data_IF_373295669536
#
_entry.id   IF_373295669536
#
_cell.length_a   1.000
_cell.length_b   1.000
_cell.length_c   1.000
_cell.angle_alpha   90.00
_cell.angle_beta   90.00
_cell.angle_gamma   90.00
#
_symmetry.space_group_name_H-M   'P 1'
#
loop_
_entity.id
_entity.type
_entity.pdbx_description
1 polymer ?
#
# COMPACT_ATOMS: atom_id res chain seq x y z
N UNK A 1 20.56 -7.56 7.54
CA UNK A 1 20.66 -6.89 6.10
C UNK A 1 21.13 -5.54 6.08
N UNK A 2 21.21 -5.39 5.06
CA UNK A 2 21.96 -3.95 4.12
C UNK A 2 20.17 -3.13 3.56
N UNK A 3 20.33 -2.23 3.97
CA UNK A 3 18.59 -1.40 3.15
C UNK A 3 18.71 -1.69 1.62
N UNK A 4 19.53 -1.35 1.22
CA UNK A 4 19.73 -1.45 -0.57
C UNK A 4 19.18 -3.39 -1.11
N UNK A 5 20.29 -4.06 0.05
CA UNK A 5 19.52 -5.55 -0.27
C UNK A 5 18.14 -5.65 -0.49
N UNK A 6 17.75 -5.38 0.79
CA UNK A 6 15.76 -5.25 1.15
C UNK A 6 15.15 -4.76 -0.29
N UNK A 7 15.55 -3.32 -0.45
CA UNK A 7 15.00 -2.84 -1.50
C UNK A 7 14.85 -4.09 -3.03
N UNK A 8 16.12 -4.32 -3.64
CA UNK A 8 16.74 -5.27 -4.35
C UNK A 8 15.98 -6.25 -4.75
N UNK A 9 15.67 -6.67 -3.44
CA UNK A 9 14.81 -8.10 -3.68
C UNK A 9 13.29 -8.12 -3.83
N UNK A 10 13.06 -6.74 -2.77
CA UNK A 10 11.29 -6.54 -3.46
C UNK A 10 11.47 -6.01 -4.26
N UNK A 11 12.03 -4.89 -5.16
CA UNK A 11 11.93 -4.83 -6.56
C UNK A 11 12.15 -5.70 -7.47
N UNK A 12 13.07 -6.58 -7.60
CA UNK A 12 12.95 -7.64 -8.05
C UNK A 12 11.91 -8.85 -8.30
N UNK A 13 11.11 -9.24 -6.97
CA UNK A 13 9.49 -10.12 -6.70
C UNK A 13 8.63 -9.30 -7.77
N UNK A 14 8.71 -7.60 -7.36
CA UNK A 14 7.16 -6.98 -7.93
C UNK A 14 7.26 -6.91 -9.64
N UNK A 15 8.42 -6.64 -9.96
CA UNK A 15 9.18 -6.61 -11.05
C UNK A 15 8.73 -8.29 -12.20
N UNK A 16 8.72 -8.96 -11.43
CA UNK A 16 8.46 -10.60 -11.79
C UNK A 16 6.81 -10.31 -12.10
N UNK A 17 5.83 -10.03 -10.87
CA UNK A 17 4.60 -10.47 -10.63
C UNK A 17 4.35 -9.33 -11.85
N UNK A 18 4.80 -7.95 -12.01
CA UNK A 18 4.56 -6.97 -13.03
C UNK A 18 3.94 -7.89 -14.49
N UNK A 19 5.26 -8.43 -14.78
CA UNK A 19 5.76 -9.22 -16.05
C UNK A 19 4.49 -10.36 -16.56
N UNK A 20 4.22 -10.56 -15.64
CA UNK A 20 3.12 -12.51 -15.71
C UNK A 20 1.74 -12.06 -15.61
N UNK A 21 0.99 -12.47 -16.78
CA UNK A 21 -0.19 -12.28 -17.15
C UNK A 21 -1.06 -13.27 -16.29
N UNK A 22 -1.35 -12.34 -15.17
CA UNK A 22 -2.87 -13.36 -14.50
C UNK A 22 -2.63 -14.27 -13.63
N UNK A 23 -1.25 -15.89 -14.15
CA UNK A 23 -1.20 -16.52 -13.29
C UNK A 23 -0.44 -16.30 -11.82
N UNK A 24 -0.93 -16.47 -10.57
CA UNK A 24 0.00 -16.66 -9.72
C UNK A 24 1.02 -15.77 -8.84
N UNK A 25 0.40 -14.78 -7.66
CA UNK A 25 1.03 -13.86 -7.46
C UNK A 25 2.02 -14.59 -5.89
N UNK A 26 1.60 -15.53 -5.49
CA UNK A 26 2.46 -15.79 -4.61
C UNK A 26 2.52 -17.45 -4.47
N UNK A 27 3.72 -17.69 -4.09
CA UNK A 27 4.21 -19.28 -3.51
C UNK A 27 3.51 -19.37 -2.08
N UNK A 28 2.99 -18.32 -1.34
CA UNK A 28 2.96 -18.54 -0.18
C UNK A 28 1.43 -18.53 0.27
N UNK A 29 0.65 -18.06 -0.79
CA UNK A 29 -0.30 -17.61 -1.11
C UNK A 29 -1.89 -18.20 -1.10
N UNK A 30 -1.57 -19.72 -1.33
CA UNK A 30 -2.56 -20.59 -1.88
C UNK A 30 -3.10 -20.39 -3.22
N UNK A 31 -2.64 -20.03 -4.03
CA UNK A 31 -2.93 -19.19 -5.27
C UNK A 31 -3.61 -20.34 -6.11
N UNK A 32 -5.07 -20.89 -5.68
CA UNK A 32 -5.93 -21.13 -6.48
C UNK A 32 -7.06 -20.13 -6.61
N UNK A 33 -6.92 -19.22 -5.87
CA UNK A 33 -7.94 -18.02 -6.41
C UNK A 33 -7.95 -16.92 -7.04
N UNK A 34 -8.65 -16.34 -8.08
CA UNK A 34 -8.25 -15.34 -8.94
C UNK A 34 -8.28 -14.15 -7.96
N UNK A 35 -7.53 -13.02 -8.37
CA UNK A 35 -6.92 -12.09 -7.66
C UNK A 35 -8.05 -11.20 -7.37
N UNK A 36 -9.29 -11.24 -8.05
CA UNK A 36 -10.92 -10.61 -7.50
C UNK A 36 -11.27 -11.21 -6.50
N UNK A 37 -11.24 -12.72 -6.28
CA UNK A 37 -11.53 -13.49 -5.19
C UNK A 37 -10.61 -12.77 -3.90
N UNK A 38 -9.45 -12.69 -3.82
CA UNK A 38 -8.30 -12.32 -3.51
C UNK A 38 -8.55 -10.42 -2.78
N UNK A 39 -9.23 -9.73 -3.62
CA UNK A 39 -9.55 -8.27 -3.72
C UNK A 39 -10.66 -8.39 -2.63
N UNK A 40 -11.72 -8.97 -2.59
CA UNK A 40 -12.92 -8.86 -2.29
C UNK A 40 -12.44 -10.01 -0.74
N UNK A 41 -12.02 -10.60 -0.39
CA UNK A 41 -11.38 -11.25 0.80
C UNK A 41 -10.75 -9.80 1.74
N UNK A 42 -10.12 -8.86 1.06
CA UNK A 42 -9.47 -7.99 2.15
C UNK A 42 -10.54 -6.90 2.29
N UNK A 43 -11.30 -6.71 1.59
CA UNK A 43 -12.02 -5.94 1.90
C UNK A 43 -12.76 -5.06 0.79
N UNK A 44 -12.46 -4.97 -0.48
CA UNK A 44 -13.10 -4.63 -1.93
C UNK A 44 -14.34 -4.97 -1.91
N UNK A 45 -15.11 -4.25 -2.19
CA UNK A 45 -16.84 -4.46 -2.35
C UNK A 45 -16.64 -4.92 -4.31
N UNK A 46 -17.65 -5.71 -4.57
CA UNK A 46 -17.77 -6.40 -5.57
C UNK A 46 -18.06 -5.31 -6.41
N UNK A 47 -19.26 -4.40 -6.39
CA UNK A 47 -19.25 -3.19 -6.91
C UNK A 47 -18.30 -2.33 -7.59
N UNK A 48 -17.44 -1.65 -6.55
CA UNK A 48 -16.20 -0.74 -6.57
C UNK A 48 -15.07 -1.98 -7.84
N UNK A 49 -15.27 -2.89 -7.40
CA UNK A 49 -13.99 -3.75 -8.15
C UNK A 49 -14.55 -3.44 -10.12
N UNK A 50 -15.92 -3.86 -10.39
CA UNK A 50 -16.60 -3.47 -11.47
C UNK A 50 -16.04 -2.36 -12.20
N UNK A 51 -15.94 -1.46 -11.12
CA UNK A 51 -15.93 0.02 -11.85
C UNK A 51 -14.31 0.35 -12.00
N UNK A 52 -13.36 -0.45 -11.74
CA UNK A 52 -12.13 -0.50 -12.52
C UNK A 52 -11.69 -1.43 -13.05
N UNK A 53 -10.64 -1.24 -14.43
CA UNK A 53 -9.92 -2.22 -15.33
C UNK A 53 -9.26 -3.39 -13.88
N UNK A 54 -9.66 -4.54 -14.76
CA UNK A 54 -9.21 -5.71 -14.19
C UNK A 54 -8.06 -5.97 -14.07
N UNK A 55 -7.33 -5.67 -15.16
CA UNK A 55 -5.69 -6.07 -14.58
C UNK A 55 -5.16 -5.43 -13.76
N UNK A 56 -5.87 -4.25 -13.03
CA UNK A 56 -5.33 -3.60 -12.13
C UNK A 56 -5.18 -4.09 -10.97
N UNK A 57 -6.04 -5.46 -10.75
CA UNK A 57 -6.31 -6.21 -9.85
C UNK A 57 -5.34 -7.04 -9.44
N UNK A 58 -4.08 -7.42 -8.91
CA UNK A 58 -3.46 -8.57 -8.88
C UNK A 58 -3.41 -9.44 -7.37
N UNK A 59 -4.48 -8.80 -6.13
CA UNK A 59 -4.63 -9.51 -5.29
C UNK A 59 -3.59 -9.39 -4.41
N UNK A 60 -2.76 -8.19 -4.63
CA UNK A 60 -1.51 -8.00 -3.34
C UNK A 60 -1.84 -6.90 -2.05
N UNK A 61 -3.18 -6.68 -2.08
CA UNK A 61 -3.21 -5.64 -0.80
C UNK A 61 -3.73 -6.66 0.19
N UNK A 62 -3.18 -5.94 1.31
CA UNK A 62 -4.07 -6.37 2.38
C UNK A 62 -5.48 -5.76 3.38
N UNK A 63 -5.67 -4.78 2.86
CA UNK A 63 -6.74 -3.90 2.90
C UNK A 63 -7.34 -3.19 2.20
N UNK A 64 -8.69 -2.48 2.20
CA UNK A 64 -8.96 -1.43 1.16
C UNK A 64 -9.06 0.21 1.79
N UNK A 65 -8.35 0.62 1.76
CA UNK A 65 -7.56 2.00 2.38
C UNK A 65 -8.82 2.96 1.56
N UNK A 66 -9.02 3.13 0.68
CA UNK A 66 -10.30 3.50 -0.52
C UNK A 66 -11.61 3.55 0.44
N UNK A 67 -11.86 2.61 1.17
CA UNK A 67 -12.93 2.13 1.43
C UNK A 67 -13.25 3.45 2.46
N UNK A 68 -12.19 3.73 3.29
CA UNK A 68 -11.91 4.25 4.65
C UNK A 68 -11.69 5.99 4.71
N UNK A 69 -11.01 6.06 3.43
CA UNK A 69 -10.09 7.50 3.47
C UNK A 69 -10.82 8.55 2.90
N UNK A 70 -12.25 8.43 3.13
CA UNK A 70 -13.24 9.35 2.87
C UNK A 70 -12.96 10.45 2.00
N UNK A 71 -12.37 9.72 0.56
CA UNK A 71 -12.32 10.56 -0.75
C UNK A 71 -13.19 11.70 -0.72
N UNK A 72 -12.74 12.87 -0.88
CA UNK A 72 -13.93 13.47 -1.95
C UNK A 72 -13.74 14.38 -3.37
N UNK A 73 -14.84 14.97 -3.69
CA UNK A 73 -14.66 14.96 -5.17
C UNK A 73 -13.55 16.53 -5.25
N UNK A 74 -12.61 16.44 -6.45
CA UNK A 74 -12.26 17.74 -6.82
C UNK A 74 -10.52 17.57 -5.79
N UNK A 75 -10.15 16.66 -4.85
CA UNK A 75 -8.95 16.28 -4.37
C UNK A 75 -7.96 16.01 -4.90
N UNK A 76 -6.42 16.28 -4.80
CA UNK A 76 -5.40 15.68 -5.25
C UNK A 76 -4.99 14.59 -4.05
N UNK A 77 -5.73 13.49 -4.22
CA UNK A 77 -4.82 11.80 -3.40
C UNK A 77 -3.42 11.47 -4.00
N UNK A 78 -2.60 10.97 -3.11
CA UNK A 78 -1.42 10.53 -3.81
C UNK A 78 -1.98 8.79 -2.76
N UNK A 79 -1.31 7.79 -4.01
CA UNK A 79 -0.99 6.52 -3.71
C UNK A 79 0.77 5.80 -3.79
N UNK A 80 0.68 5.62 -1.90
CA UNK A 80 2.18 5.37 -2.46
C UNK A 80 1.79 3.43 -2.41
N UNK A 81 2.97 3.14 -3.24
CA UNK A 81 3.43 1.50 -3.54
C UNK A 81 1.94 0.99 -4.61
N UNK A 82 1.44 2.12 -5.76
CA UNK A 82 0.74 1.91 -6.14
C UNK A 82 0.07 0.69 -7.30
N UNK A 83 1.17 -0.09 -7.23
CA UNK A 83 1.49 -1.29 -8.15
C UNK A 83 0.47 -0.85 -9.34
N UNK A 84 -0.14 -2.23 -9.87
CA UNK A 84 -0.82 -1.85 -10.98
C UNK A 84 -2.25 -0.74 -11.13
N UNK A 85 -2.57 -0.30 -9.86
CA UNK A 85 -3.34 1.16 -9.94
C UNK A 85 -4.71 0.85 -9.28
N UNK A 86 -5.03 -0.24 -8.75
CA UNK A 86 -6.20 -0.60 -8.16
C UNK A 86 -6.82 0.13 -7.21
N UNK A 87 -6.16 0.71 -6.57
CA UNK A 87 -6.63 1.87 -5.25
C UNK A 87 -6.37 3.41 -5.87
N UNK A 88 -5.52 3.52 -6.97
CA UNK A 88 -5.32 4.73 -8.00
C UNK A 88 -6.69 4.83 -8.46
N UNK A 89 -7.25 3.99 -9.45
CA UNK A 89 -8.74 3.63 -10.33
C UNK A 89 -9.83 3.80 -9.35
N UNK A 90 -10.02 3.44 -8.09
CA UNK A 90 -10.56 3.38 -7.12
C UNK A 90 -11.20 5.22 -7.01
N UNK A 91 -10.05 5.50 -6.32
CA UNK A 91 -9.94 6.95 -5.67
C UNK A 91 -9.85 7.75 -7.23
N UNK A 92 -9.65 7.53 -8.30
CA UNK A 92 -9.57 8.32 -9.71
C UNK A 92 -11.16 8.55 -9.89
N UNK A 93 -11.55 7.57 -9.63
CA UNK A 93 -13.49 7.66 -9.78
C UNK A 93 -14.19 8.04 -8.61
N UNK A 94 -13.22 8.22 -7.41
CA UNK A 94 -14.48 8.98 -6.07
C UNK A 94 -13.70 10.52 -5.98
N UNK A 95 -12.47 11.05 -6.56
CA UNK A 95 -12.40 12.48 -6.71
C UNK A 95 -13.26 12.72 -8.07
N UNK A 96 -12.90 12.33 -9.12
CA UNK A 96 -14.24 12.32 -10.21
C UNK A 96 -12.99 13.51 -10.96
N UNK A 97 -13.65 13.75 -12.12
CA UNK A 97 -13.06 15.03 -13.35
C UNK A 97 -12.27 15.94 -12.92
N UNK A 98 -12.51 16.75 -11.86
CA UNK A 98 -11.84 17.66 -11.55
C UNK A 98 -10.64 17.27 -9.99
N UNK A 99 -10.33 16.12 -9.88
CA UNK A 99 -9.36 15.89 -9.17
C UNK A 99 -8.91 15.42 -9.54
N UNK A 100 -7.55 14.99 -8.73
CA UNK A 100 -6.52 14.05 -9.14
C UNK A 100 -5.48 13.25 -8.44
N UNK A 101 -5.13 11.97 -9.12
CA UNK A 101 -4.81 11.07 -8.32
C UNK A 101 -2.86 10.78 -9.05
N UNK A 102 -2.12 10.71 -7.76
CA UNK A 102 -1.04 10.52 -8.26
C UNK A 102 -0.69 8.83 -7.34
N UNK A 103 -0.13 7.85 -8.24
CA UNK A 103 0.34 6.53 -7.77
C UNK A 103 1.81 6.78 -7.90
N UNK A 104 2.67 6.38 -7.14
CA UNK A 104 3.82 6.05 -6.84
C UNK A 104 4.48 4.65 -6.46
N UNK A 105 5.44 4.29 -7.33
CA UNK A 105 5.74 3.06 -7.28
C UNK A 105 7.21 2.83 -7.09
N UNK A 106 8.52 1.99 -6.53
CA UNK A 106 9.59 1.91 -7.15
C UNK A 106 10.05 1.32 -8.28
N UNK A 107 8.56 0.43 -8.90
CA UNK A 107 9.38 -0.86 -9.75
C UNK A 107 8.81 0.02 -11.01
N UNK A 108 9.77 -0.43 -11.95
CA UNK A 108 9.47 0.74 -13.77
C UNK A 108 8.49 -0.48 -14.12
N UNK A 109 8.24 -1.81 -14.27
CA UNK A 109 7.57 -2.54 -14.49
C UNK A 109 6.07 -2.14 -13.77
N UNK A 110 5.51 -1.95 -13.12
CA UNK A 110 4.28 -1.26 -12.69
C UNK A 110 3.67 -0.43 -12.85
N UNK A 111 5.17 0.87 -12.80
CA UNK A 111 4.46 2.15 -13.35
C UNK A 111 3.76 1.89 -14.68
N UNK A 112 4.87 1.16 -15.68
CA UNK A 112 4.40 0.77 -16.87
C UNK A 112 3.21 -0.01 -17.48
N UNK A 113 3.15 -0.37 -16.60
CA UNK A 113 1.88 -1.62 -16.79
C UNK A 113 0.33 -0.75 -16.66
N UNK A 114 0.65 -0.07 -15.16
CA UNK A 114 -0.43 0.75 -14.81
C UNK A 114 -1.08 2.28 -15.41
N UNK A 115 0.59 2.53 -15.95
CA UNK A 115 -0.05 3.65 -17.08
C UNK A 115 -0.17 3.21 -18.37
N UNK A 116 -0.25 2.37 -18.66
CA UNK A 116 -0.52 1.12 -20.25
C UNK A 116 -2.50 1.51 -19.95
N UNK A 117 -2.83 1.16 -18.63
CA UNK A 117 -3.90 0.36 -18.40
C UNK A 117 -4.91 1.69 -17.99
N UNK A 118 -4.56 2.75 -17.79
CA UNK A 118 -5.22 3.70 -17.38
C UNK A 118 -5.41 4.56 -18.60
N UNK A 119 -4.08 4.73 -20.00
CA UNK A 119 -4.41 5.47 -21.24
C UNK A 119 -5.72 4.44 -21.81
N UNK A 120 -5.20 3.14 -21.78
CA UNK A 120 -6.06 1.96 -22.29
C UNK A 120 -7.55 2.20 -22.02
N UNK A 121 -7.87 2.72 -20.82
CA UNK A 121 -9.21 2.62 -20.02
C UNK A 121 -9.92 4.43 -20.27
N UNK A 122 -8.99 5.08 -20.36
CA UNK A 122 -9.34 6.92 -20.49
C UNK A 122 -9.08 7.33 -19.39
N UNK A 123 -8.44 7.04 -18.16
CA UNK A 123 -8.55 7.72 -17.18
C UNK A 123 -7.47 9.05 -17.40
N UNK A 124 -8.15 9.93 -17.36
CA UNK A 124 -7.16 11.47 -17.97
C UNK A 124 -6.91 12.31 -16.63
N UNK A 125 -7.33 11.59 -15.33
CA UNK A 125 -6.77 12.57 -13.95
C UNK A 125 -6.38 11.48 -13.00
N UNK A 126 -5.18 10.73 -13.28
CA UNK A 126 -4.41 9.83 -12.88
C UNK A 126 -3.11 10.11 -13.44
N UNK A 127 -2.00 10.10 -12.79
CA UNK A 127 -1.02 9.59 -12.89
C UNK A 127 0.22 9.24 -12.27
N UNK A 128 0.85 8.28 -13.19
CA UNK A 128 2.02 6.85 -12.35
C UNK A 128 3.68 7.75 -12.47
N UNK A 129 4.36 7.54 -11.25
CA UNK A 129 5.47 8.20 -10.47
C UNK A 129 6.30 7.31 -10.66
N UNK A 130 7.79 6.79 -11.22
CA UNK A 130 8.56 5.50 -10.97
C UNK A 130 9.47 6.95 -9.44
N UNK A 131 9.34 6.39 -8.09
CA UNK A 131 9.67 6.85 -7.17
C UNK A 131 9.85 5.61 -5.85
N UNK A 132 10.84 6.00 -5.17
CA UNK A 132 10.58 5.38 -3.18
C UNK A 132 9.96 6.02 -2.53
N UNK A 133 8.92 5.38 -1.90
CA UNK A 133 8.78 6.03 -0.85
C UNK A 133 8.75 6.69 0.41
N UNK A 134 10.17 6.05 0.36
CA UNK A 134 11.11 7.00 1.36
C UNK A 134 11.79 8.62 1.06
N UNK A 135 11.69 8.80 -0.64
CA UNK A 135 11.47 10.05 -1.13
C UNK A 135 10.64 10.21 -2.19
N UNK A 136 9.32 10.46 -1.71
CA UNK A 136 8.59 11.04 -2.77
C UNK A 136 9.05 12.27 -3.61
N UNK A 137 8.62 11.76 -5.25
CA UNK A 137 8.70 12.65 -6.32
C UNK A 137 7.32 13.16 -6.25
N UNK A 138 7.06 14.05 -5.05
CA UNK A 138 6.21 14.63 -5.14
C UNK A 138 5.91 15.85 -4.35
N UNK A 139 5.78 17.06 -4.62
CA UNK A 139 5.96 18.38 -4.12
C UNK A 139 5.32 18.18 -2.48
N UNK A 140 5.96 19.75 -1.43
CA UNK A 140 5.64 20.05 -0.33
C UNK A 140 4.17 20.52 -0.46
N UNK A 141 3.53 19.98 0.25
CA UNK A 141 1.96 20.04 0.93
C UNK A 141 1.19 20.80 -0.33
N UNK A 142 1.15 19.44 -1.01
CA UNK A 142 0.43 19.63 -2.65
C UNK A 142 -0.66 18.36 -2.95
N UNK A 143 -0.66 17.79 -1.76
CA UNK A 143 -2.10 16.61 -1.72
C UNK A 143 -2.91 16.61 -0.63
N UNK A 144 -3.80 16.63 -0.75
CA UNK A 144 -5.06 16.45 0.33
C UNK A 144 -5.29 14.98 0.72
N UNK A 145 -5.36 14.09 0.35
CA UNK A 145 -5.55 12.99 1.42
C UNK A 145 -3.76 11.85 0.35
N UNK A 146 -3.88 11.05 1.11
CA UNK A 146 -2.63 10.04 1.35
C UNK A 146 -3.39 8.70 1.32
N UNK A 147 -3.41 7.76 0.52
CA UNK A 147 -3.75 5.76 0.70
C UNK A 147 -2.75 5.23 0.63
N UNK A 148 -2.31 4.10 0.99
CA UNK A 148 -1.32 2.98 0.98
C UNK A 148 -1.69 1.54 1.56
N UNK A 149 -1.56 0.99 0.40
CA UNK A 149 -1.90 -0.90 0.73
C UNK A 149 -0.80 -2.01 0.81
N UNK A 150 -0.65 -2.11 1.62
CA UNK A 150 0.40 -2.80 2.20
C UNK A 150 2.13 -3.05 1.26
N UNK A 151 2.39 -1.76 1.62
CA UNK A 151 4.11 -1.20 1.53
C UNK A 151 4.40 -0.83 1.88
N UNK A 152 4.25 -0.13 3.35
CA UNK A 152 5.29 0.41 4.07
C UNK A 152 6.27 -0.33 4.90
N UNK A 153 5.51 -1.45 4.85
CA UNK A 153 6.10 -2.75 5.49
C UNK A 153 7.42 -3.14 4.59
N UNK A 154 7.66 -3.09 3.28
CA UNK A 154 8.06 -2.98 2.30
C UNK A 154 9.54 -2.44 2.51
N UNK A 155 9.58 -0.93 3.43
CA UNK A 155 10.76 -0.57 3.62
C UNK A 155 11.23 -0.57 4.72
N UNK A 156 12.51 -0.49 4.26
CA UNK A 156 13.27 -0.55 5.61
C UNK A 156 13.53 0.38 6.78
N UNK A 157 13.49 1.58 6.22
CA UNK A 157 13.04 2.80 7.12
C UNK A 157 11.36 3.63 7.16
N UNK A 158 10.70 2.68 7.65
CA UNK A 158 9.51 3.65 7.69
C UNK A 158 8.98 5.32 8.48
N UNK A 159 9.70 5.27 9.04
CA UNK A 159 9.99 6.96 9.68
C UNK A 159 10.04 7.66 8.56
N UNK A 160 11.35 7.30 7.66
CA UNK A 160 11.24 8.20 6.41
C UNK A 160 9.71 8.54 6.07
N UNK A 161 9.44 7.43 5.30
CA UNK A 161 8.23 6.91 4.88
C UNK A 161 7.08 8.03 5.32
N UNK A 162 6.69 7.60 6.85
CA UNK A 162 5.75 8.71 7.56
C UNK A 162 6.61 10.77 7.33
N UNK A 163 7.87 10.54 7.61
CA UNK A 163 8.01 12.34 7.01
C UNK A 163 7.92 12.43 5.96
N UNK A 164 7.99 11.97 4.90
CA UNK A 164 7.93 12.27 3.44
C UNK A 164 6.00 12.42 3.10
N UNK A 165 5.34 10.97 3.61
CA UNK A 165 3.86 11.41 3.93
C UNK A 165 3.16 13.15 4.39
N UNK A 166 4.36 13.04 5.40
CA UNK A 166 4.20 14.21 6.43
C UNK A 166 3.95 15.70 5.02
N UNK A 167 5.37 15.50 5.21
CA UNK A 167 6.08 16.63 3.93
C UNK A 167 4.98 16.90 2.52
N UNK A 168 4.71 16.00 2.04
CA UNK A 168 3.84 16.27 0.72
C UNK A 168 1.97 16.91 1.42
N UNK A 169 1.54 15.97 2.53
CA UNK A 169 0.45 16.60 2.62
C UNK A 169 0.22 17.87 3.36
N UNK A 170 -0.92 18.49 2.35
CA UNK A 170 -1.76 19.72 2.71
C UNK A 170 -1.72 20.02 4.60
N UNK A 171 -2.18 21.43 5.26
CA UNK A 171 -2.54 21.24 5.93
C UNK A 171 -4.23 20.54 5.97
N UNK A 172 -4.12 20.37 7.15
CA UNK A 172 -6.12 19.39 7.54
C UNK A 172 -5.67 18.66 6.55
N UNK A 173 -4.82 17.92 5.89
CA UNK A 173 -4.57 16.64 4.78
C UNK A 173 -4.94 15.68 5.71
N UNK A 174 -4.78 14.63 5.13
CA UNK A 174 -4.83 12.67 6.13
C UNK A 174 -4.35 11.83 5.19
N UNK A 175 -3.90 10.82 6.23
CA UNK A 175 -3.16 9.68 5.79
C UNK A 175 -4.20 8.44 6.29
N UNK A 176 -4.35 7.48 5.38
CA UNK A 176 -5.42 6.17 5.39
C UNK A 176 -4.50 4.85 4.98
N UNK A 177 -3.74 3.98 5.62
CA UNK A 177 -2.63 3.23 5.40
C UNK A 177 -3.51 2.20 6.14
N UNK A 178 -3.44 0.71 4.86
CA UNK A 178 -3.62 -0.33 5.23
C UNK A 178 -2.65 -1.39 5.45
N UNK A 179 -1.70 -1.96 6.47
CA UNK A 179 -0.49 -2.31 6.69
C UNK A 179 -0.68 -4.05 7.03
N UNK A 180 0.46 -4.79 7.53
CA UNK A 180 0.41 -5.71 8.31
C UNK A 180 1.32 -5.15 9.52
N UNK A 181 1.10 -5.75 10.79
CA UNK A 181 1.72 -5.45 11.87
C UNK A 181 1.59 -6.76 12.57
N UNK A 182 2.73 -6.75 13.52
CA UNK A 182 2.51 -8.08 14.34
C UNK A 182 2.03 -7.26 15.99
N UNK A 183 1.37 -8.60 16.88
CA UNK A 183 1.29 -8.66 18.55
C UNK A 183 2.09 -8.14 18.96
N UNK A 184 3.46 -8.60 18.69
CA UNK A 184 4.75 -8.94 19.80
C UNK A 184 5.71 -8.88 18.37
N UNK A 185 6.49 -8.74 18.85
CA UNK A 185 8.16 -8.55 18.18
C UNK A 185 8.33 -9.97 17.30
N UNK A 186 8.57 -9.03 15.83
CA UNK A 186 9.01 -10.05 15.06
C UNK A 186 10.15 -10.66 15.14
N UNK A 187 10.37 -12.04 15.23
CA UNK A 187 11.68 -12.98 15.30
C UNK A 187 12.37 -12.64 14.62
N UNK A 188 14.17 -12.40 15.22
CA UNK A 188 14.83 -11.91 13.98
C UNK A 188 14.98 -13.07 13.04
N UNK A 189 15.19 -14.23 12.83
CA UNK A 189 15.11 -15.18 11.80
C UNK A 189 14.29 -14.76 10.93
N UNK A 190 12.81 -14.52 11.30
CA UNK A 190 11.99 -13.80 10.56
C UNK A 190 12.06 -12.41 9.68
N UNK A 191 12.93 -11.48 10.29
CA UNK A 191 13.25 -10.40 10.05
C UNK A 191 14.44 -10.57 9.11
N UNK A 192 15.08 -11.52 9.15
CA UNK A 192 16.93 -11.87 8.37
C UNK A 192 15.92 -12.72 7.17
N UNK A 193 15.09 -13.05 6.79
CA UNK A 193 14.68 -13.66 5.59
C UNK A 193 13.48 -12.62 4.61
N UNK A 194 14.72 -12.47 3.64
CA UNK A 194 14.34 -11.47 2.47
C UNK A 194 13.24 -11.84 1.76
N UNK A 195 12.35 -13.42 1.49
CA UNK A 195 11.29 -13.74 1.32
C UNK A 195 10.08 -13.27 2.01
N UNK A 196 10.28 -13.65 3.50
CA UNK A 196 9.48 -12.62 4.15
C UNK A 196 9.27 -10.86 4.40
N UNK A 197 10.52 -10.72 4.02
CA UNK A 197 10.10 -9.38 3.64
C UNK A 197 9.30 -8.78 2.17
N UNK A 198 9.67 -9.55 1.64
CA UNK A 198 8.87 -9.33 0.14
C UNK A 198 7.48 -9.70 0.11
N UNK A 199 6.83 -10.13 1.27
CA UNK A 199 5.95 -11.18 1.88
C UNK A 199 4.94 -10.06 2.88
N UNK A 200 5.85 -8.73 2.96
CA UNK A 200 4.86 -7.81 3.89
C UNK A 200 5.49 -8.52 5.52
N UNK A 201 5.82 -9.48 5.85
CA UNK A 201 6.01 -10.34 7.05
C UNK A 201 7.77 -9.69 7.74
N UNK A 202 8.67 -10.05 7.35
CA UNK A 202 9.77 -9.92 7.45
C UNK A 202 10.06 -8.46 8.11
N UNK A 203 9.43 -7.43 7.64
CA UNK A 203 9.96 -5.59 7.89
C UNK A 203 8.25 -5.58 8.52
N UNK A 204 7.22 -6.38 9.06
CA UNK A 204 6.17 -5.91 10.15
C UNK A 204 6.71 -4.86 11.57
N UNK A 205 6.63 -4.24 11.82
CA UNK A 205 6.28 -3.40 13.35
C UNK A 205 5.78 -4.20 14.28
N UNK A 206 5.48 -3.80 15.89
CA UNK A 206 4.95 -4.19 16.76
C UNK A 206 3.50 -3.07 16.30
N UNK A 207 2.56 -3.37 16.25
CA UNK A 207 1.39 -2.08 16.69
C UNK A 207 1.56 -0.92 16.86
N UNK A 208 2.15 -1.32 18.19
CA UNK A 208 2.16 -0.14 18.91
C UNK A 208 3.43 0.69 18.40
N UNK A 209 4.79 0.20 17.99
CA UNK A 209 5.70 0.90 17.08
C UNK A 209 5.28 1.11 16.09
N UNK A 210 4.07 0.87 15.46
CA UNK A 210 4.02 1.55 13.66
C UNK A 210 3.18 2.56 14.38
N UNK A 211 1.91 2.65 15.12
CA UNK A 211 1.37 3.79 15.72
C UNK A 211 2.12 5.15 16.35
N UNK A 212 3.58 4.84 16.99
CA UNK A 212 4.03 5.74 17.39
C UNK A 212 4.82 6.25 16.13
N UNK A 213 5.66 5.82 15.53
CA UNK A 213 5.91 6.32 14.08
C UNK A 213 5.08 7.22 13.33
N UNK A 214 3.58 7.02 13.26
CA UNK A 214 3.34 7.85 12.66
C UNK A 214 2.98 9.07 13.37
N UNK A 215 2.83 8.76 14.96
CA UNK A 215 2.50 10.44 15.66
C UNK A 215 4.14 10.94 15.89
N UNK A 216 5.01 10.45 15.84
CA UNK A 216 6.60 10.87 15.79
C UNK A 216 6.87 11.83 14.36
N UNK A 217 6.31 11.08 13.36
CA UNK A 217 6.66 11.91 11.92
C UNK A 217 5.24 13.57 12.07
N UNK A 218 4.71 13.40 12.92
CA UNK A 218 3.73 14.98 13.52
C UNK A 218 2.36 14.36 13.06
N UNK A 219 2.21 13.54 12.79
CA UNK A 219 0.37 12.91 13.04
C UNK A 219 -0.27 13.03 13.61
N UNK A 220 -1.14 13.66 13.53
CA UNK A 220 -2.27 13.81 14.95
C UNK A 220 -3.69 12.91 14.72
N UNK A 221 -4.57 12.72 15.82
CA UNK A 221 -5.43 11.98 15.76
C UNK A 221 -5.39 10.75 14.89
N UNK A 222 -4.64 9.95 15.30
CA UNK A 222 -4.09 8.51 14.74
C UNK A 222 -5.43 7.51 15.40
N UNK A 223 -6.07 6.99 14.46
CA UNK A 223 -7.32 6.18 14.52
C UNK A 223 -6.95 4.96 14.39
N UNK A 224 -6.84 4.03 14.92
CA UNK A 224 -7.20 2.21 14.52
C UNK A 224 -8.92 2.34 13.92
N UNK A 225 -8.77 1.86 12.45
CA UNK A 225 -10.25 1.68 11.90
C UNK A 225 -10.48 0.54 12.07
N UNK A 226 -9.82 -0.35 11.86
CA UNK A 226 -9.83 -1.52 11.69
C UNK A 226 -8.94 -2.54 11.83
N UNK A 227 -8.44 -4.02 12.77
CA UNK A 227 -7.63 -4.82 12.83
C UNK A 227 -8.40 -6.47 12.71
N UNK A 228 -7.75 -7.04 11.74
CA UNK A 228 -8.53 -8.66 11.93
C UNK A 228 -7.15 -9.21 12.01
N UNK A 229 -7.14 -10.15 11.78
CA UNK A 229 -6.24 -11.68 12.29
C UNK A 229 -5.73 -11.80 10.67
N UNK A 230 -4.38 -11.93 10.51
CA UNK A 230 -3.53 -11.99 9.10
C UNK A 230 -3.21 -13.77 9.15
N UNK A 231 -3.55 -14.23 8.04
CA UNK A 231 -2.68 -15.34 8.48
C UNK A 231 -1.95 -16.14 7.31
N UNK A 232 -0.36 -16.33 7.95
CA UNK A 232 0.59 -17.44 7.07
C UNK A 232 -0.35 -18.29 6.05
N UNK A 233 -0.43 -18.29 5.01
CA UNK A 233 -0.78 -19.99 4.31
C UNK A 233 0.81 -20.28 4.20
N UNK A 234 0.79 -21.43 4.13
CA UNK A 234 2.03 -22.32 4.02
C UNK A 234 3.00 -22.53 4.93
N UNK A 235 3.01 -22.51 6.00
CA UNK A 235 4.02 -22.48 7.21
C UNK A 235 2.93 -24.19 8.11
N UNK A 236 3.69 -25.35 8.41
CA UNK A 236 2.76 -26.18 9.21
C UNK A 236 2.61 -26.29 10.76
N UNK A 237 3.42 -24.66 10.52
CA UNK A 237 3.44 -24.28 12.05
C UNK A 237 3.75 -23.12 12.30
N UNK A 238 2.26 -22.30 12.80
CA UNK A 238 1.96 -21.06 12.90
C UNK A 238 3.44 -20.28 13.21
N UNK A 239 3.80 -19.21 12.81
CA UNK A 239 4.71 -18.36 13.23
C UNK A 239 4.53 -17.67 14.71
N UNK A 240 5.94 -17.86 15.42
CA UNK A 240 5.75 -17.47 16.94
C UNK A 240 4.78 -16.16 17.54
N UNK A 241 4.71 -15.33 16.16
CA UNK A 241 3.75 -14.07 16.65
C UNK A 241 2.95 -14.12 15.75
N UNK A 242 1.88 -13.24 16.06
CA UNK A 242 0.49 -13.32 15.64
C UNK A 242 0.17 -11.77 15.00
N UNK A 243 0.27 -12.07 13.50
CA UNK A 243 0.25 -10.72 12.25
C UNK A 243 -1.49 -10.50 12.37
N UNK A 244 -1.70 -9.24 12.31
CA UNK A 244 -2.68 -8.23 11.89
C UNK A 244 -2.50 -7.67 11.00
N UNK A 245 -3.61 -7.60 9.99
CA UNK A 245 -3.64 -6.69 9.30
C UNK A 245 -4.77 -5.30 9.60
N UNK A 246 -4.08 -4.33 9.50
CA UNK A 246 -4.72 -2.76 10.51
C UNK A 246 -5.17 -2.00 9.62
N UNK A 247 -5.82 -1.20 9.63
CA UNK A 247 -6.32 0.06 9.01
C UNK A 247 -6.27 1.53 9.88
N UNK A 248 -5.55 2.50 9.70
CA UNK A 248 -5.10 3.42 10.20
C UNK A 248 -5.45 5.01 9.43
N UNK A 249 -6.40 5.25 10.06
CA UNK A 249 -5.95 6.89 9.63
C UNK A 249 -5.49 7.92 10.75
N UNK A 250 -5.44 9.08 9.86
CA UNK A 250 -3.92 9.98 10.86
C UNK A 250 -4.31 11.48 10.17
N UNK A 251 -3.96 12.08 10.86
CA UNK A 251 -4.07 13.67 10.35
C UNK A 251 -2.98 14.86 10.23
N UNK A 252 -2.85 15.32 9.17
CA UNK A 252 -2.01 16.49 9.58
C UNK A 252 -2.69 17.70 9.86
N UNK A 253 -2.67 18.07 10.93
CA UNK A 253 -3.13 19.30 11.45
C UNK A 253 -2.28 20.48 11.44
N UNK A 254 -3.65 21.55 10.92
CA UNK A 254 -2.27 23.48 10.77
C UNK A 254 -1.78 23.52 12.34
N UNK A 255 -0.69 23.94 12.37
CA UNK A 255 0.34 24.53 13.49
C UNK A 255 -0.26 25.58 14.25
#
# INVERSE_FOLDING_TARGET
MKEKEIKEVVKGRYARIAKQDQESCCPSCGCGTSSLLQAKAVGYSGEELEHIPEESVMGLGCGSPTAIADLKAGEVVLDLGAGAGVDVFLAANKVGPTGRVIGVDMTEEMVDKASSIARDHGYHNVEFRLGEIEKLPVEDKSVDAIISNCVINLSPDKAKVFREAYRVLKPEGRLTVSDIVSEENVPAEVRSNLDAWAGCIGGALEQREYLRKIKEAGFKDVQLESSKDFYVEGEASQPPTKFLSITVRAYKRAQ
#
